data_IF_581644422946
#
_entry.id   IF_581644422946
#
_cell.length_a   1.000
_cell.length_b   1.000
_cell.length_c   1.000
_cell.angle_alpha   90.00
_cell.angle_beta   90.00
_cell.angle_gamma   90.00
#
_symmetry.space_group_name_H-M   'P 1'
#
loop_
_entity.id
_entity.type
_entity.pdbx_description
1 polymer ?
#
# COMPACT_ATOMS: atom_id res chain seq x y z
N UNK A 1 -17.30 -1.54 -12.25
CA UNK A 1 -17.67 -0.37 -13.53
C UNK A 1 -16.00 -0.92 -14.06
N UNK A 2 -15.88 -0.96 -15.46
CA UNK A 2 -14.56 -1.11 -16.04
C UNK A 2 -13.92 -0.12 -15.62
N UNK A 3 -12.79 0.19 -15.32
CA UNK A 3 -11.91 1.51 -15.46
C UNK A 3 -10.94 1.05 -16.64
N UNK A 4 -10.38 2.15 -16.73
CA UNK A 4 -8.96 2.26 -18.40
C UNK A 4 -7.63 1.30 -17.47
N UNK A 5 -6.82 0.76 -18.39
CA UNK A 5 -5.46 1.06 -17.43
C UNK A 5 -4.93 1.94 -16.91
N UNK A 6 -4.96 3.32 -17.40
CA UNK A 6 -4.35 4.16 -16.37
C UNK A 6 -5.42 4.33 -15.30
N UNK A 7 -6.25 4.78 -15.22
CA UNK A 7 -7.08 4.34 -13.85
C UNK A 7 -7.28 3.45 -13.32
N UNK A 8 -6.85 1.92 -13.66
CA UNK A 8 -6.79 0.81 -12.88
C UNK A 8 -4.85 1.42 -11.79
N UNK A 9 -4.23 1.74 -13.24
CA UNK A 9 -2.80 1.78 -12.19
C UNK A 9 -2.87 3.05 -11.51
N UNK A 10 -3.98 4.11 -11.50
CA UNK A 10 -3.89 5.00 -10.27
C UNK A 10 -4.59 4.66 -9.22
N UNK A 11 -5.39 3.15 -9.23
CA UNK A 11 -5.99 2.77 -8.29
C UNK A 11 -5.27 2.15 -7.31
N UNK A 12 -4.03 1.22 -8.34
CA UNK A 12 -3.27 0.42 -7.47
C UNK A 12 -1.97 1.32 -7.04
N UNK A 13 -1.57 2.74 -7.73
CA UNK A 13 -0.75 3.61 -6.95
C UNK A 13 -1.10 4.62 -5.65
N UNK A 14 -2.95 4.56 -5.57
CA UNK A 14 -3.54 5.41 -4.88
C UNK A 14 -3.50 4.58 -3.19
N UNK A 15 -3.84 3.01 -3.61
CA UNK A 15 -3.56 2.04 -2.55
C UNK A 15 -1.99 1.88 -2.25
N UNK A 16 -1.27 2.02 -2.50
CA UNK A 16 0.35 1.92 -2.42
C UNK A 16 0.98 3.11 -1.74
N UNK A 17 0.37 4.33 -1.91
CA UNK A 17 0.57 5.36 -1.47
C UNK A 17 -0.14 5.94 0.15
N UNK A 18 -1.79 5.42 0.18
CA UNK A 18 -2.23 4.69 1.08
C UNK A 18 -1.56 3.85 2.03
N UNK A 19 -0.95 3.51 1.80
CA UNK A 19 -0.20 2.32 2.89
C UNK A 19 1.13 3.10 3.20
N UNK A 20 1.81 3.61 2.30
CA UNK A 20 3.24 4.46 2.89
C UNK A 20 2.55 5.61 3.41
N UNK A 21 1.57 6.33 3.38
CA UNK A 21 1.10 7.43 4.21
C UNK A 21 1.14 7.31 5.73
N UNK A 22 0.26 5.93 6.01
CA UNK A 22 0.17 5.29 7.05
C UNK A 22 1.56 4.70 7.95
N UNK A 23 2.27 4.17 6.82
CA UNK A 23 3.73 3.88 7.58
C UNK A 23 4.67 5.27 7.95
N UNK A 24 4.14 6.39 7.10
CA UNK A 24 5.08 7.21 7.81
C UNK A 24 4.15 8.09 9.35
N UNK A 25 2.67 7.97 9.16
CA UNK A 25 1.80 9.14 10.47
C UNK A 25 2.07 7.89 11.80
N UNK A 26 1.84 6.45 11.24
CA UNK A 26 2.35 6.00 12.66
C UNK A 26 3.77 5.85 13.13
N UNK A 27 4.65 6.24 12.39
CA UNK A 27 5.84 5.92 12.90
C UNK A 27 6.52 7.34 13.13
N UNK A 28 5.41 8.60 13.27
CA UNK A 28 5.69 9.78 13.98
C UNK A 28 4.47 9.90 15.02
N UNK A 29 3.40 9.77 14.88
CA UNK A 29 2.46 9.54 16.04
C UNK A 29 2.05 8.78 16.70
N UNK A 30 2.58 7.32 16.17
CA UNK A 30 2.11 6.11 17.06
C UNK A 30 0.66 5.96 16.92
N UNK A 31 -0.38 6.46 15.83
CA UNK A 31 -2.10 6.77 16.11
C UNK A 31 -1.92 6.37 14.00
N UNK A 32 -3.04 5.76 13.83
CA UNK A 32 -3.44 5.59 12.45
C UNK A 32 -5.20 5.45 12.49
N UNK A 33 -5.71 6.22 11.20
CA UNK A 33 -6.87 6.06 11.01
C UNK A 33 -6.75 5.42 10.72
N UNK A 34 -8.29 4.43 11.39
CA UNK A 34 -8.74 2.37 11.34
C UNK A 34 -9.00 1.77 10.05
N UNK A 35 -10.23 2.99 9.37
CA UNK A 35 -10.89 2.45 7.91
C UNK A 35 -9.64 2.34 7.23
N UNK A 36 -8.40 3.74 6.68
CA UNK A 36 -7.67 3.60 5.69
C UNK A 36 -6.48 2.35 6.33
N UNK A 37 -6.06 2.04 7.41
CA UNK A 37 -5.84 0.82 7.93
C UNK A 37 -6.25 -0.49 7.66
N UNK A 38 -7.41 -0.82 7.89
CA UNK A 38 -7.94 -2.09 7.42
C UNK A 38 -8.34 -1.77 5.88
N UNK A 39 -8.53 -1.02 5.60
CA UNK A 39 -8.17 -0.88 3.42
C UNK A 39 -7.49 -1.17 3.15
N UNK A 40 -6.13 -0.80 3.36
CA UNK A 40 -4.96 -1.32 3.55
C UNK A 40 -4.21 -3.23 3.69
N UNK A 41 -5.21 -3.54 4.93
CA UNK A 41 -4.97 -4.75 5.35
C UNK A 41 -5.85 -5.94 4.59
N UNK A 42 -7.41 -5.50 4.55
CA UNK A 42 -8.09 -6.46 3.64
C UNK A 42 -7.63 -6.57 2.29
N UNK A 43 -6.72 -5.03 1.81
CA UNK A 43 -6.53 -5.53 0.28
C UNK A 43 -4.99 -7.24 0.19
N UNK A 44 -4.71 -7.21 1.59
CA UNK A 44 -4.00 -8.38 1.00
C UNK A 44 -4.46 -9.77 1.23
N UNK A 45 -5.81 -9.70 1.36
CA UNK A 45 -6.60 -10.94 1.53
C UNK A 45 -7.71 -11.12 0.37
N UNK A 46 -7.46 -9.89 -0.82
CA UNK A 46 -8.49 -9.98 -1.92
C UNK A 46 -7.10 -11.07 -3.14
N UNK A 47 -7.07 -12.58 -2.92
CA UNK A 47 -6.10 -13.10 -3.74
C UNK A 47 -6.47 -13.44 -4.97
N UNK A 48 -7.86 -13.13 -6.26
CA UNK A 48 -8.53 -13.49 -6.84
C UNK A 48 -9.57 -12.27 -7.42
N UNK A 49 -9.32 -11.03 -7.34
CA UNK A 49 -9.98 -9.51 -7.46
C UNK A 49 -10.65 -9.85 -8.77
N UNK A 50 -11.83 -9.96 -8.93
CA UNK A 50 -12.57 -9.17 -10.14
C UNK A 50 -11.80 -7.93 -10.83
N UNK A 51 -11.13 -6.83 -10.57
CA UNK A 51 -11.09 -5.43 -10.84
C UNK A 51 -10.27 -4.79 -10.28
N UNK A 52 -8.95 -3.93 -10.28
CA UNK A 52 -8.28 -3.17 -9.72
C UNK A 52 -8.78 -2.46 -8.55
N UNK A 53 -10.22 -2.08 -8.54
CA UNK A 53 -11.00 -1.63 -7.11
C UNK A 53 -11.59 -2.81 -5.85
N UNK A 54 -12.19 -3.97 -7.08
CA UNK A 54 -12.37 -4.93 -5.61
C UNK A 54 -11.48 -5.20 -4.80
N UNK A 55 -10.12 -4.88 -4.84
CA UNK A 55 -9.32 -5.39 -4.21
C UNK A 55 -9.05 -4.50 -2.57
N UNK A 56 -9.90 -3.15 -3.19
CA UNK A 56 -9.70 -1.96 -2.03
C UNK A 56 -11.04 -1.97 -1.38
N UNK A 57 -12.37 -2.23 -2.22
CA UNK A 57 -13.89 -2.17 -1.82
C UNK A 57 -14.41 -0.78 -2.85
N UNK A 58 -14.24 -0.01 -2.75
CA UNK A 58 -14.67 1.23 -3.29
C UNK A 58 -13.33 2.21 -3.47
N UNK A 59 -13.99 3.63 -4.38
CA UNK A 59 -12.64 4.73 -4.42
C UNK A 59 -12.53 5.58 -3.22
N UNK A 60 -13.93 5.73 -2.54
CA UNK A 60 -13.92 6.47 -1.00
C UNK A 60 -13.05 6.58 -0.33
N UNK A 61 -12.81 4.61 -0.02
CA UNK A 61 -12.17 4.05 0.93
C UNK A 61 -10.53 4.16 0.31
N UNK A 62 -9.86 4.96 -0.48
CA UNK A 62 -8.51 5.51 -1.25
C UNK A 62 -8.74 6.89 -1.43
N UNK A 63 -9.61 7.74 -0.56
CA UNK A 63 -9.75 8.96 -0.80
C UNK A 63 -7.96 9.54 -0.07
N UNK A 64 -7.67 8.74 0.87
CA UNK A 64 -5.96 9.34 1.31
C UNK A 64 -5.16 8.95 0.62
N UNK A 65 -5.42 7.85 -0.40
CA UNK A 65 -4.48 7.23 -1.32
C UNK A 65 -4.06 8.55 -2.14
N UNK A 66 -5.91 8.55 -2.99
CA UNK A 66 -5.29 9.46 -4.49
C UNK A 66 -5.15 10.70 -3.79
N UNK A 67 -5.31 11.34 -2.57
CA UNK A 67 -4.76 13.14 -2.58
C UNK A 67 -3.08 12.96 -2.00
N UNK A 68 -2.60 11.88 -1.68
CA UNK A 68 -1.23 11.36 -1.77
C UNK A 68 -0.42 11.11 -2.81
N UNK A 69 -1.27 10.86 -3.82
CA UNK A 69 -0.85 10.97 -5.21
C UNK A 69 -0.92 12.58 -5.57
N UNK A 70 -1.98 12.47 -5.57
CA UNK A 70 -2.06 14.00 -6.69
C UNK A 70 -0.99 14.64 -6.07
N UNK A 71 -0.90 15.46 -4.49
CA UNK A 71 0.32 16.06 -4.31
C UNK A 71 1.97 15.72 -4.66
N UNK A 72 1.78 14.72 -4.79
CA UNK A 72 3.04 14.11 -5.01
C UNK A 72 3.16 14.35 -6.55
N UNK A 73 2.41 14.59 -7.62
CA UNK A 73 2.08 14.81 -8.97
C UNK A 73 1.76 16.11 -9.31
N UNK A 74 1.36 16.96 -8.41
CA UNK A 74 1.43 17.95 -8.59
C UNK A 74 2.42 19.00 -8.01
N UNK A 75 2.95 19.25 -6.91
CA UNK A 75 4.02 19.91 -6.36
C UNK A 75 5.28 19.69 -6.36
N UNK A 76 6.21 20.70 -6.45
CA UNK A 76 7.44 20.72 -6.05
C UNK A 76 8.06 19.98 -4.78
N UNK A 77 8.89 19.00 -5.22
CA UNK A 77 9.13 17.76 -4.09
C UNK A 77 9.78 18.51 -2.83
N UNK A 78 8.84 18.88 -1.60
CA UNK A 78 9.47 19.23 -0.37
C UNK A 78 10.23 18.05 0.22
N UNK A 79 10.93 18.47 1.56
CA UNK A 79 11.37 17.45 2.26
C UNK A 79 10.37 15.78 2.93
N UNK A 80 9.44 16.14 3.09
CA UNK A 80 8.44 15.35 3.77
C UNK A 80 7.95 14.65 2.21
N UNK A 81 7.86 14.82 1.16
CA UNK A 81 7.25 14.40 0.12
C UNK A 81 8.70 13.40 -0.26
N UNK A 82 10.21 14.06 -0.27
CA UNK A 82 11.17 12.81 -0.69
C UNK A 82 10.90 11.60 0.49
N UNK A 83 10.42 11.78 1.56
CA UNK A 83 10.37 10.71 2.54
C UNK A 83 9.42 8.87 1.84
N UNK A 84 8.11 9.87 1.31
CA UNK A 84 7.75 9.10 0.67
C UNK A 84 7.58 8.58 -0.69
N UNK A 85 8.07 9.25 -1.36
CA UNK A 85 9.07 9.18 -2.91
C UNK A 85 10.21 7.69 -2.57
N UNK A 86 10.57 7.96 -1.55
CA UNK A 86 12.27 7.09 -1.12
C UNK A 86 11.44 5.88 -0.99
N UNK A 87 10.46 5.89 0.25
CA UNK A 87 9.65 4.78 0.60
C UNK A 87 8.98 3.65 -0.82
N UNK A 88 8.22 4.70 -1.79
CA UNK A 88 7.92 3.76 -2.88
C UNK A 88 8.48 3.21 -3.80
N UNK A 89 9.70 3.84 -4.31
CA UNK A 89 10.71 3.45 -4.73
C UNK A 89 11.24 2.43 -4.12
N UNK A 90 11.86 2.22 -2.57
CA UNK A 90 11.44 1.20 -2.01
C UNK A 90 10.92 -0.23 -2.41
N UNK A 91 9.63 0.03 -2.11
CA UNK A 91 8.47 -1.06 -2.14
C UNK A 91 8.37 -1.07 -3.72
N UNK A 92 8.58 -0.62 -4.44
CA UNK A 92 8.56 -0.77 -5.93
C UNK A 92 9.90 -1.92 -6.46
N UNK A 93 10.97 -1.37 -5.69
CA UNK A 93 11.90 -2.29 -5.74
C UNK A 93 11.94 -4.19 -5.18
N UNK A 94 11.81 -3.50 -3.85
CA UNK A 94 10.78 -5.11 -3.45
C UNK A 94 10.13 -5.73 -3.81
N UNK A 95 9.10 -5.09 -4.46
CA UNK A 95 7.60 -5.90 -5.31
C UNK A 95 8.48 -6.66 -6.60
N UNK A 96 9.47 -5.88 -7.37
CA UNK A 96 9.98 -6.83 -8.30
C UNK A 96 10.88 -7.55 -7.78
N UNK A 97 11.92 -8.02 -6.98
CA UNK A 97 12.75 -8.70 -6.48
C UNK A 97 11.98 -10.03 -5.78
N UNK A 98 10.64 -10.02 -5.31
CA UNK A 98 9.60 -10.72 -5.00
C UNK A 98 8.65 -11.51 -6.08
N UNK A 99 8.76 -10.74 -6.99
CA UNK A 99 7.84 -11.42 -8.29
C UNK A 99 8.96 -12.20 -9.27
N UNK A 100 10.32 -12.20 -9.00
CA UNK A 100 11.28 -13.04 -9.70
C UNK A 100 11.98 -14.21 -9.08
N UNK A 101 11.54 -14.11 -7.26
CA UNK A 101 11.22 -15.16 -6.17
C UNK A 101 10.04 -15.75 -6.15
N UNK A 102 9.55 -16.39 -7.49
CA UNK A 102 8.25 -17.30 -7.61
C UNK A 102 8.45 -18.22 -5.94
N UNK A 103 9.60 -19.00 -5.12
CA UNK A 103 9.38 -19.77 -3.93
C UNK A 103 8.84 -19.21 -2.81
N UNK A 104 9.24 -17.38 -3.04
CA UNK A 104 9.30 -16.95 -1.73
C UNK A 104 7.60 -16.29 -2.11
N UNK A 105 7.53 -15.80 -3.30
CA UNK A 105 6.10 -15.17 -3.50
C UNK A 105 5.29 -16.42 -3.10
N UNK A 106 4.94 -17.75 -3.67
CA UNK A 106 4.31 -18.56 -2.89
C UNK A 106 4.29 -19.06 -1.84
N UNK A 107 5.31 -18.73 -0.94
CA UNK A 107 5.16 -19.09 0.46
C UNK A 107 4.26 -17.86 1.29
N UNK A 108 4.46 -16.39 0.27
CA UNK A 108 4.19 -15.59 0.76
C UNK A 108 2.26 -15.49 0.81
N UNK A 109 2.12 -16.14 -0.47
CA UNK A 109 0.49 -16.07 -0.81
C UNK A 109 -0.12 -17.15 -0.32
N UNK A 110 0.47 -18.27 0.15
CA UNK A 110 0.21 -19.39 1.33
C UNK A 110 -0.37 -18.87 2.59
N UNK A 111 0.98 -17.98 3.07
CA UNK A 111 0.97 -17.53 4.48
C UNK A 111 -0.34 -16.34 4.61
N UNK A 112 -0.51 -15.66 3.81
CA UNK A 112 -1.21 -14.49 3.32
C UNK A 112 -2.91 -15.37 3.68
N UNK A 113 -3.31 -16.45 3.17
CA UNK A 113 -4.34 -17.67 2.86
C UNK A 113 -4.58 -17.79 3.87
N UNK A 114 -3.54 -18.50 5.09
CA UNK A 114 -4.21 -18.86 6.11
C UNK A 114 -3.99 -17.38 7.13
N UNK A 115 -3.60 -16.38 7.40
CA UNK A 115 -3.70 -15.42 8.23
C UNK A 115 -5.24 -14.49 8.03
N UNK A 116 -5.56 -14.53 6.50
CA UNK A 116 -6.60 -14.53 6.12
C UNK A 116 -8.39 -15.31 7.16
N UNK A 117 -8.08 -16.56 7.15
CA UNK A 117 -8.32 -17.10 8.06
C UNK A 117 -8.75 -16.88 9.70
N UNK A 118 -7.69 -16.88 10.01
CA UNK A 118 -7.80 -16.19 11.18
C UNK A 118 -8.10 -14.65 11.69
N UNK A 119 -8.23 -13.68 10.50
CA UNK A 119 -9.18 -12.30 10.33
C UNK A 119 -10.22 -13.04 10.60
N UNK A 120 -11.05 -14.17 10.14
CA UNK A 120 -12.87 -13.59 9.72
C UNK A 120 -13.01 -14.12 11.19
N UNK A 121 -12.27 -15.25 12.46
CA UNK A 121 -12.58 -15.06 13.91
C UNK A 121 -11.88 -13.68 14.42
N UNK A 122 -11.47 -12.92 14.38
CA UNK A 122 -10.81 -11.97 15.37
C UNK A 122 -11.12 -10.23 14.73
N UNK A 123 -11.45 -10.16 13.26
CA UNK A 123 -11.39 -8.83 12.59
C UNK A 123 -9.73 -8.81 11.88
N UNK A 124 -9.98 -8.01 11.19
CA UNK A 124 -8.59 -7.42 10.18
C UNK A 124 -7.43 -6.98 10.92
N UNK A 125 -8.29 -6.20 11.83
CA UNK A 125 -7.40 -5.33 12.67
C UNK A 125 -6.59 -5.84 13.94
N UNK A 126 -7.57 -7.00 14.59
CA UNK A 126 -6.74 -7.54 15.70
C UNK A 126 -5.11 -7.97 15.52
N UNK A 127 -5.00 -7.93 16.36
CA UNK A 127 -3.13 -7.61 17.20
C UNK A 127 -2.42 -8.90 16.57
N UNK A 128 -3.36 -10.03 17.27
CA UNK A 128 -3.03 -11.27 16.54
C UNK A 128 -3.03 -11.38 14.54
N UNK A 129 -3.77 -10.80 14.10
CA UNK A 129 -3.75 -10.83 12.83
C UNK A 129 -2.46 -9.80 11.94
N UNK A 130 -2.52 -8.39 12.91
CA UNK A 130 -1.05 -7.77 12.32
C UNK A 130 -0.13 -8.60 12.66
N UNK A 131 0.28 -8.91 13.97
CA UNK A 131 1.69 -9.67 14.33
C UNK A 131 1.52 -10.71 13.35
N UNK A 132 1.00 -11.78 12.69
CA UNK A 132 1.07 -12.82 11.62
C UNK A 132 1.62 -12.05 10.19
N UNK A 133 0.88 -11.46 10.06
CA UNK A 133 1.41 -10.47 8.70
C UNK A 133 2.62 -9.84 8.67
N UNK A 134 3.08 -9.14 9.80
CA UNK A 134 4.18 -8.55 10.34
C UNK A 134 5.24 -9.71 9.85
N UNK A 135 4.80 -11.01 11.26
CA UNK A 135 5.77 -12.25 10.59
C UNK A 135 6.44 -12.69 9.24
N UNK A 136 4.85 -12.77 8.54
CA UNK A 136 5.16 -12.72 7.13
C UNK A 136 5.98 -11.76 6.21
N UNK A 137 5.83 -10.15 6.60
CA UNK A 137 7.46 -9.47 5.72
C UNK A 137 8.66 -10.02 6.62
N UNK A 138 8.51 -10.37 8.06
CA UNK A 138 9.99 -10.10 8.51
C UNK A 138 10.46 -11.67 7.91
N UNK A 139 9.70 -12.97 7.98
CA UNK A 139 10.60 -13.81 7.53
C UNK A 139 10.61 -14.40 5.51
N UNK A 140 10.18 -12.90 5.21
CA UNK A 140 10.13 -13.19 3.50
C UNK A 140 10.99 -12.22 3.30
N UNK A 141 9.99 -10.64 2.88
CA UNK A 141 10.63 -9.98 2.42
C UNK A 141 11.96 -9.04 3.32
N UNK A 142 12.05 -9.25 4.38
CA UNK A 142 13.51 -8.32 4.92
C UNK A 142 14.22 -9.32 5.09
N UNK A 143 14.34 -10.40 4.23
CA UNK A 143 15.54 -11.41 4.16
C UNK A 143 16.28 -10.71 2.69
N UNK A 144 15.36 -10.28 1.93
CA UNK A 144 16.59 -9.28 1.21
C UNK A 144 17.32 -8.21 1.67
N UNK A 145 18.38 -7.68 0.59
CA UNK A 145 19.79 -6.71 1.37
C UNK A 145 19.04 -5.79 1.50
N UNK A 146 17.99 -5.46 0.78
CA UNK A 146 17.41 -3.84 0.49
C UNK A 146 16.75 -3.63 1.98
N UNK A 147 16.89 -2.89 2.91
CA UNK A 147 15.73 -2.17 3.93
C UNK A 147 15.09 -0.89 3.20
N UNK A 148 14.12 -1.06 3.56
CA UNK A 148 13.11 0.45 3.61
C UNK A 148 13.52 0.78 5.24
N UNK A 149 14.32 2.26 5.18
CA UNK A 149 14.47 2.96 6.60
C UNK A 149 13.50 3.90 7.03
N UNK A 150 12.22 3.51 8.09
CA UNK A 150 11.51 4.38 8.35
C UNK A 150 11.45 5.02 9.32
N UNK A 151 11.38 6.54 9.18
CA UNK A 151 11.50 7.20 9.55
C UNK A 151 10.61 7.80 10.60
N UNK A 152 10.51 8.14 11.58
CA UNK A 152 9.97 8.65 12.95
C UNK A 152 10.63 8.66 13.96
N UNK A 153 9.50 9.10 15.18
CA UNK A 153 10.09 9.04 16.36
C UNK A 153 10.70 8.06 16.87
N UNK A 154 11.49 8.26 17.77
CA UNK A 154 12.00 6.80 18.52
C UNK A 154 11.28 6.13 19.57
N UNK A 155 10.24 7.16 19.61
CA UNK A 155 9.73 6.38 21.32
C UNK A 155 8.34 5.51 20.93
N UNK A 156 7.92 5.79 19.41
CA UNK A 156 6.75 4.84 18.77
C UNK A 156 7.24 3.55 18.19
N UNK A 157 8.86 4.28 17.46
CA UNK A 157 9.25 2.91 16.80
C UNK A 157 10.47 1.92 17.42
N UNK A 158 10.47 2.17 18.48
CA UNK A 158 10.46 0.97 19.91
C UNK A 158 9.27 -0.10 20.13
N UNK A 159 8.09 0.60 19.42
CA UNK A 159 7.02 -0.48 20.29
C UNK A 159 6.43 -1.17 19.10
N UNK A 160 6.55 -2.66 19.80
CA UNK A 160 5.78 -3.92 18.74
C UNK A 160 5.08 -3.52 18.30
N UNK A 161 3.67 -2.83 18.76
CA UNK A 161 2.86 -3.04 17.90
C UNK A 161 3.01 -2.16 16.79
N UNK A 162 3.79 -0.90 16.47
CA UNK A 162 4.04 -0.09 15.73
C UNK A 162 5.17 -0.95 14.81
N UNK A 163 5.55 -1.19 15.11
CA UNK A 163 6.57 -2.29 14.41
C UNK A 163 6.06 -2.99 13.19
N UNK A 164 5.07 -3.76 14.21
CA UNK A 164 3.97 -4.69 13.21
C UNK A 164 3.20 -4.04 12.27
N UNK A 165 2.53 -3.57 13.15
CA UNK A 165 1.85 -2.54 11.92
C UNK A 165 2.14 -1.57 10.95
N UNK A 166 3.74 -1.66 10.78
CA UNK A 166 4.53 -0.82 10.07
C UNK A 166 4.48 -1.84 8.64
N UNK A 167 5.50 -3.10 9.39
CA UNK A 167 5.73 -3.97 8.25
C UNK A 167 4.20 -4.61 7.78
N UNK A 168 3.18 -5.08 8.87
CA UNK A 168 1.86 -4.86 7.66
C UNK A 168 2.02 -4.12 6.45
N UNK A 169 1.68 -2.84 6.70
CA UNK A 169 1.37 -1.75 5.67
C UNK A 169 2.19 -1.68 4.37
N UNK A 170 4.10 -2.03 5.23
CA UNK A 170 4.87 -2.56 4.20
C UNK A 170 4.01 -3.68 2.99
N UNK A 171 3.98 -4.45 3.67
CA UNK A 171 3.36 -5.76 2.32
C UNK A 171 2.10 -5.15 2.00
N UNK A 172 1.23 -4.68 2.39
CA UNK A 172 0.64 -3.92 1.68
C UNK A 172 0.88 -3.15 0.63
N UNK A 173 1.45 -2.38 0.80
CA UNK A 173 2.37 -1.50 -0.36
C UNK A 173 2.90 -2.26 -1.29
N UNK A 174 3.74 -3.62 -1.00
CA UNK A 174 4.49 -4.34 -1.71
C UNK A 174 3.34 -4.84 -2.82
N UNK A 175 1.93 -5.68 -2.48
CA UNK A 175 0.97 -6.08 -2.98
C UNK A 175 0.16 -5.21 -4.05
N UNK A 176 0.07 -3.94 -3.26
CA UNK A 176 -0.37 -2.55 -4.57
C UNK A 176 0.66 -2.49 -5.72
N UNK A 177 2.32 -2.18 -5.53
CA UNK A 177 3.19 -2.55 -6.10
C UNK A 177 3.19 -3.55 -7.24
N UNK A 178 2.82 -4.61 -7.05
CA UNK A 178 2.72 -5.57 -7.74
C UNK A 178 1.44 -5.56 -8.72
N UNK A 179 0.17 -5.22 -8.18
CA UNK A 179 -0.87 -4.54 -9.08
C UNK A 179 -0.71 -3.72 -9.85
N UNK A 180 0.05 -2.57 -9.20
CA UNK A 180 0.19 -1.63 -10.38
C UNK A 180 0.73 -2.25 -11.73
N UNK A 181 2.06 -3.42 -11.10
CA UNK A 181 2.82 -3.10 -12.46
C UNK A 181 1.93 -4.39 -13.29
N UNK A 182 0.89 -5.34 -12.85
CA UNK A 182 0.11 -5.89 -13.38
C UNK A 182 -0.72 -5.66 -14.64
N UNK A 183 -1.18 -3.71 -14.07
CA UNK A 183 -2.12 -3.00 -14.27
C UNK A 183 -0.78 -2.43 -15.91
N UNK A 184 0.72 -2.54 -15.97
CA UNK A 184 1.19 -1.74 -16.81
C UNK A 184 1.84 -0.73 -16.09
N UNK A 185 2.11 -0.17 -14.82
CA UNK A 185 2.48 0.41 -14.21
C UNK A 185 4.09 0.32 -14.28
N UNK A 186 4.93 1.18 -14.63
CA UNK A 186 6.72 1.60 -14.56
C UNK A 186 6.62 3.00 -13.97
N UNK A 187 8.18 3.37 -13.80
CA UNK A 187 8.56 4.27 -12.81
C UNK A 187 8.99 5.09 -14.46
N UNK A 188 9.17 4.73 -14.89
CA UNK A 188 9.93 5.49 -16.73
C UNK A 188 8.60 5.78 -17.30
N UNK A 189 7.12 5.11 -16.94
CA UNK A 189 6.31 5.64 -18.11
C UNK A 189 5.54 6.55 -17.03
N UNK A 190 5.84 6.22 -15.81
CA UNK A 190 4.88 7.32 -14.99
C UNK A 190 5.68 8.82 -14.91
N UNK A 191 7.00 8.84 -15.10
CA UNK A 191 7.45 10.02 -15.11
C UNK A 191 7.17 10.91 -16.72
N UNK A 192 7.25 9.69 -18.01
CA UNK A 192 6.82 10.74 -19.03
C UNK A 192 5.21 10.56 -19.23
N UNK A 193 4.57 9.38 -18.56
CA UNK A 193 3.00 9.84 -18.97
C UNK A 193 2.73 10.64 -17.21
N UNK A 194 3.52 11.97 -16.62
CA UNK A 194 2.99 12.20 -15.29
C UNK A 194 1.32 13.08 -15.54
N UNK A 195 1.37 13.94 -16.49
CA UNK A 195 0.21 14.69 -17.02
C UNK A 195 -0.98 14.19 -16.73
N UNK A 196 -1.16 13.21 -17.87
CA UNK A 196 -2.13 12.16 -17.99
C UNK A 196 -2.76 11.83 -16.71
N UNK A 197 -1.56 10.89 -16.14
CA UNK A 197 -1.83 10.05 -15.06
C UNK A 197 -2.38 11.05 -13.89
N UNK A 198 -2.12 12.48 -13.58
CA UNK A 198 -2.52 13.33 -12.95
C UNK A 198 -3.81 13.87 -13.08
N UNK A 199 -4.47 13.65 -14.43
CA UNK A 199 -5.56 13.97 -14.94
C UNK A 199 -6.27 12.75 -13.96
N UNK A 200 -6.10 11.74 -14.34
CA UNK A 200 -6.96 10.64 -13.63
C UNK A 200 -6.98 10.56 -12.27
N UNK A 201 -5.71 10.62 -11.95
CA UNK A 201 -6.06 10.94 -10.79
C UNK A 201 -7.10 11.78 -9.76
N UNK A 202 -7.23 13.52 -10.34
CA UNK A 202 -8.00 14.19 -10.22
C UNK A 202 -9.32 13.59 -10.24
N UNK A 203 -9.45 13.55 -11.50
CA UNK A 203 -11.21 12.72 -11.64
C UNK A 203 -11.50 11.45 -10.43
N UNK A 204 -10.82 10.57 -10.21
CA UNK A 204 -11.28 9.66 -9.29
C UNK A 204 -10.67 10.04 -7.70
N UNK A 205 -10.43 11.36 -7.42
CA UNK A 205 -9.71 11.44 -6.17
C UNK A 205 -11.58 12.45 -6.19
N UNK A 206 -11.93 13.48 -6.90
CA UNK A 206 -13.02 13.86 -7.18
C UNK A 206 -14.54 13.35 -6.76
N UNK A 207 -14.10 11.82 -7.48
CA UNK A 207 -15.16 10.59 -7.36
C UNK A 207 -15.06 10.25 -5.67
N UNK A 208 -13.94 9.63 -5.29
CA UNK A 208 -14.02 9.51 -4.18
C UNK A 208 -14.64 10.14 -3.24
N UNK A 209 -14.53 11.79 -2.61
CA UNK A 209 -14.64 12.69 -2.06
C UNK A 209 -16.43 12.60 -1.91
N UNK A 210 -16.80 12.43 -3.37
CA UNK A 210 -18.47 11.88 -3.60
C UNK A 210 -19.24 10.67 -2.75
N UNK A 211 -18.25 9.61 -3.09
CA UNK A 211 -19.07 8.51 -2.36
C UNK A 211 -18.71 8.38 -0.68
N UNK A 212 -17.80 8.97 -0.44
CA UNK A 212 -17.78 9.49 1.04
C UNK A 212 -18.40 10.45 2.00
N UNK A 213 -19.14 11.41 1.14
CA UNK A 213 -20.24 12.34 1.26
C UNK A 213 -21.83 11.66 1.25
N UNK A 214 -22.44 10.41 0.37
CA UNK A 214 -22.90 9.89 -0.22
C UNK A 214 -23.57 8.56 1.19
#
# INVERSE_FOLDING_TARGET
MNYSALQNQAIALAGMLQALSLVKEIARTGYLNSQDFETCIKSLFEDSPESTLSVYGSLGLLERGFGTTESLLNERIGSHQKDLINYAVGINNLAGKLLRNKNMLATVGQRLHDAKHQSTHFGVSHDNVISNIADIYSKTISTFSYRIQVKGEYTYLQQQRVADQIRALLLAAIRASILWRQNGGSVWRLLLGRNKLHKEVQALLETSKYENQA
#
